data_IF_544776045040
#
_entry.id   IF_544776045040
#
_cell.length_a   1.000
_cell.length_b   1.000
_cell.length_c   1.000
_cell.angle_alpha   90.00
_cell.angle_beta   90.00
_cell.angle_gamma   90.00
#
_symmetry.space_group_name_H-M   'P 1'
#
loop_
_entity.id
_entity.type
_entity.pdbx_description
1 polymer ?
#
# COMPACT_ATOMS: atom_id res chain seq x y z
N UNK A 1 8.29 -18.12 -21.18
CA UNK A 1 8.05 -19.39 -20.28
C UNK A 1 8.41 -19.13 -19.18
N UNK A 2 9.24 -18.59 -18.76
CA UNK A 2 10.30 -18.14 -17.37
C UNK A 2 9.65 -16.95 -17.10
N UNK A 3 9.52 -15.69 -18.34
CA UNK A 3 9.23 -13.93 -18.17
C UNK A 3 7.68 -14.29 -17.74
N UNK A 4 7.05 -15.68 -18.36
CA UNK A 4 5.39 -15.65 -17.53
C UNK A 4 5.28 -15.65 -16.38
N UNK A 5 5.99 -16.82 -16.34
CA UNK A 5 5.71 -17.30 -14.74
C UNK A 5 6.37 -16.08 -13.32
N UNK A 6 7.53 -15.44 -13.98
CA UNK A 6 7.76 -14.32 -12.65
C UNK A 6 6.91 -13.33 -13.42
N UNK A 7 6.13 -12.91 -14.18
CA UNK A 7 5.26 -11.27 -14.36
C UNK A 7 3.51 -12.11 -13.54
N UNK A 8 3.62 -13.36 -13.14
CA UNK A 8 2.24 -13.75 -12.80
C UNK A 8 2.67 -13.92 -11.14
N UNK A 9 4.28 -14.34 -11.06
CA UNK A 9 4.48 -13.68 -9.42
C UNK A 9 4.44 -12.55 -8.58
N UNK A 10 4.81 -11.53 -9.77
CA UNK A 10 4.39 -10.04 -9.22
C UNK A 10 3.22 -9.34 -9.14
N UNK A 11 2.21 -10.27 -10.21
CA UNK A 11 1.03 -9.48 -9.80
C UNK A 11 0.57 -10.09 -8.76
N UNK A 12 0.39 -11.40 -8.71
CA UNK A 12 0.20 -11.92 -7.24
C UNK A 12 0.57 -11.15 -5.93
N UNK A 13 1.95 -10.91 -5.69
CA UNK A 13 2.44 -10.26 -5.14
C UNK A 13 1.62 -9.24 -4.65
N UNK A 14 1.38 -8.20 -5.47
CA UNK A 14 0.86 -7.19 -5.32
C UNK A 14 -0.16 -7.21 -5.64
N UNK A 15 -1.32 -8.18 -5.90
CA UNK A 15 -2.42 -7.86 -5.42
C UNK A 15 -2.55 -8.52 -3.83
N UNK A 16 -1.81 -9.23 -3.16
CA UNK A 16 -1.54 -9.65 -1.92
C UNK A 16 -1.97 -8.33 -1.01
N UNK A 17 -0.41 -7.71 -1.25
CA UNK A 17 -0.36 -6.38 -0.49
C UNK A 17 -1.52 -5.43 -0.38
N UNK A 18 -2.44 -5.49 -1.92
CA UNK A 18 -3.85 -4.46 -2.01
C UNK A 18 -4.70 -4.90 -0.92
N UNK A 19 -4.72 -6.54 -0.75
CA UNK A 19 -5.72 -6.93 0.14
C UNK A 19 -5.26 -6.65 1.57
N UNK A 20 -3.95 -6.81 1.73
CA UNK A 20 -3.44 -6.28 3.13
C UNK A 20 -4.19 -5.18 3.19
N UNK A 21 -3.93 -4.04 2.60
CA UNK A 21 -4.53 -2.47 2.75
C UNK A 21 -5.80 -2.84 2.73
N UNK A 22 -6.95 -3.26 1.81
CA UNK A 22 -7.97 -3.20 1.79
C UNK A 22 -8.57 -3.68 3.16
N UNK A 23 -8.33 -4.87 3.58
CA UNK A 23 -8.03 -5.82 5.48
C UNK A 23 -8.52 -4.40 6.41
N UNK A 24 -7.56 -3.83 6.38
CA UNK A 24 -6.95 -2.81 7.50
C UNK A 24 -7.76 -1.48 7.10
N UNK A 25 -8.34 -1.27 6.08
CA UNK A 25 -9.06 0.33 5.97
C UNK A 25 -10.70 -0.57 6.18
N UNK A 26 -10.99 -1.62 6.15
CA UNK A 26 -12.15 -1.74 6.87
C UNK A 26 -12.18 -1.87 8.51
N UNK A 27 -11.26 -1.36 8.94
CA UNK A 27 -10.77 -1.17 10.67
C UNK A 27 -10.69 0.51 11.12
N UNK A 28 -9.88 0.89 10.17
CA UNK A 28 -9.68 2.13 10.02
C UNK A 28 -9.04 2.98 8.91
N UNK A 29 -8.84 4.31 8.74
CA UNK A 29 -7.94 5.16 8.14
C UNK A 29 -6.29 4.60 8.37
N UNK A 30 -5.94 4.71 6.92
CA UNK A 30 -3.97 5.00 7.05
C UNK A 30 -3.81 5.43 6.70
N UNK A 31 -2.35 6.00 6.45
CA UNK A 31 -1.31 6.69 6.37
C UNK A 31 0.11 6.12 5.60
N UNK A 32 0.64 6.45 5.34
CA UNK A 32 1.78 5.87 4.16
C UNK A 32 2.65 4.84 5.10
N UNK A 33 2.54 5.46 6.25
CA UNK A 33 3.63 4.99 7.25
C UNK A 33 2.95 3.54 7.63
N UNK A 34 1.76 3.91 7.89
CA UNK A 34 0.89 2.41 8.50
C UNK A 34 0.79 1.30 7.46
N UNK A 35 0.69 1.64 6.34
CA UNK A 35 0.91 1.09 5.37
C UNK A 35 2.01 -0.06 4.75
N UNK A 36 3.03 0.89 5.20
CA UNK A 36 4.59 -0.05 5.36
C UNK A 36 4.70 -1.42 6.56
N UNK A 37 4.40 -0.72 7.57
CA UNK A 37 4.00 -2.20 8.21
C UNK A 37 2.27 -2.45 7.94
N UNK A 38 2.15 -2.94 6.83
CA UNK A 38 0.86 -3.53 6.87
C UNK A 38 1.75 -4.69 5.55
N UNK A 39 2.19 -3.97 4.65
CA UNK A 39 2.74 -4.99 3.47
C UNK A 39 3.64 -5.26 3.81
N UNK A 40 5.08 -4.58 4.77
CA UNK A 40 6.00 -5.37 4.81
C UNK A 40 6.23 -5.87 6.71
N UNK A 41 6.22 -7.18 6.22
CA UNK A 41 6.32 -8.02 7.73
C UNK A 41 7.67 -7.75 8.46
N UNK A 42 8.63 -7.02 7.82
CA UNK A 42 9.43 -7.09 8.82
C UNK A 42 10.40 -5.58 8.76
N UNK A 43 10.96 -5.13 9.69
CA UNK A 43 11.73 -3.92 9.88
C UNK A 43 12.46 -3.28 9.05
N UNK A 44 11.86 -2.00 8.53
CA UNK A 44 12.55 -1.19 7.06
C UNK A 44 13.92 -0.51 7.37
N UNK A 45 14.84 -1.06 7.19
CA UNK A 45 15.85 -0.01 7.56
C UNK A 45 16.10 0.91 6.77
N UNK A 46 16.54 2.22 7.45
CA UNK A 46 16.65 3.38 6.80
C UNK A 46 17.07 3.71 5.41
N UNK A 47 18.31 2.60 4.86
CA UNK A 47 18.76 2.50 3.27
C UNK A 47 17.74 1.94 2.40
N UNK A 48 16.35 0.97 2.95
CA UNK A 48 15.44 1.02 2.10
C UNK A 48 14.05 1.66 2.55
N UNK A 49 14.38 2.93 3.11
CA UNK A 49 13.13 3.33 3.55
C UNK A 49 12.20 4.15 2.76
N UNK A 50 13.26 4.79 1.35
CA UNK A 50 12.75 5.12 0.14
C UNK A 50 11.77 4.34 -0.43
N UNK A 51 12.56 3.11 -0.85
CA UNK A 51 11.84 2.08 -1.72
C UNK A 51 10.53 1.78 -1.21
N UNK A 52 10.33 1.72 0.52
CA UNK A 52 9.17 0.78 0.83
C UNK A 52 8.24 2.28 0.58
N UNK A 53 8.84 3.57 0.91
CA UNK A 53 7.27 4.81 1.20
C UNK A 53 6.92 4.69 -0.55
N UNK A 54 8.04 4.41 -1.31
CA UNK A 54 7.12 4.67 -3.00
C UNK A 54 6.57 3.13 -3.13
N UNK A 55 6.79 2.09 -2.65
CA UNK A 55 5.93 0.94 -2.90
C UNK A 55 4.51 1.03 -2.32
N UNK A 56 4.32 1.78 -0.99
CA UNK A 56 3.37 1.70 0.05
C UNK A 56 2.23 3.10 -0.82
N UNK A 57 3.35 4.25 -1.33
CA UNK A 57 1.96 5.40 -1.80
C UNK A 57 2.01 4.45 -3.19
N UNK A 58 2.60 3.86 -4.33
CA UNK A 58 2.29 3.20 -5.32
C UNK A 58 0.41 2.07 -5.19
N UNK A 59 0.81 1.59 -3.84
CA UNK A 59 -0.84 0.23 -3.88
C UNK A 59 -1.60 1.71 -3.10
N UNK A 60 -1.36 2.63 -2.47
CA UNK A 60 -2.79 3.29 -2.02
C UNK A 60 -3.07 4.21 -2.73
N UNK A 61 -2.23 4.92 -4.01
CA UNK A 61 -2.90 5.91 -5.19
C UNK A 61 -3.51 4.52 -6.06
N UNK A 62 -3.10 3.28 -6.03
CA UNK A 62 -4.04 2.56 -6.53
C UNK A 62 -5.25 1.97 -6.55
N UNK A 63 -5.47 1.97 -4.87
CA UNK A 63 -6.58 1.73 -4.68
C UNK A 63 -7.55 3.28 -4.95
N UNK A 64 -7.08 4.18 -4.46
CA UNK A 64 -7.71 5.71 -4.74
C UNK A 64 -8.05 5.58 -6.22
N UNK A 65 -7.28 5.55 -7.49
CA UNK A 65 -7.49 5.62 -9.00
C UNK A 65 -8.65 4.33 -8.74
N UNK A 66 -8.56 3.06 -8.32
CA UNK A 66 -9.87 2.10 -8.76
C UNK A 66 -11.03 2.42 -8.20
N UNK A 67 -10.98 3.43 -7.25
CA UNK A 67 -12.55 3.81 -6.58
C UNK A 67 -12.20 2.76 -5.17
N UNK A 68 -11.35 2.03 -4.88
CA UNK A 68 -11.65 1.37 -3.72
C UNK A 68 -11.16 2.17 -2.14
N UNK A 69 -10.97 2.91 -2.56
CA UNK A 69 -10.45 3.81 -1.43
C UNK A 69 -10.15 5.65 -1.93
N UNK A 70 -10.43 6.42 -1.21
CA UNK A 70 -10.28 7.69 -1.11
C UNK A 70 -9.08 8.59 -0.24
N UNK A 71 -8.73 9.50 -0.59
CA UNK A 71 -7.41 10.58 0.53
C UNK A 71 -8.25 11.22 1.05
N UNK A 72 -7.57 11.63 1.90
CA UNK A 72 -8.47 13.27 3.11
C UNK A 72 -7.18 13.68 3.58
N UNK A 73 -6.94 14.83 3.91
CA UNK A 73 -6.16 15.93 4.53
C UNK A 73 -6.63 15.74 5.76
N UNK A 74 -5.92 15.95 6.69
CA UNK A 74 -6.10 16.30 7.89
C UNK A 74 -5.65 17.60 8.44
N UNK A 75 -6.01 18.21 9.82
CA UNK A 75 -5.80 19.00 10.11
C UNK A 75 -3.68 19.37 10.32
N UNK A 76 -3.23 18.43 10.29
CA UNK A 76 -1.51 18.42 10.03
C UNK A 76 -1.14 18.65 8.60
N UNK A 77 -2.11 18.49 7.49
CA UNK A 77 -1.96 18.08 6.34
C UNK A 77 -1.11 16.87 6.04
N UNK A 78 -1.59 15.75 6.65
CA UNK A 78 -1.04 14.42 6.99
C UNK A 78 -2.43 13.98 5.79
N UNK A 79 -1.94 13.04 4.91
CA UNK A 79 -2.62 12.36 3.96
C UNK A 79 -2.80 11.12 4.71
N UNK A 80 -4.28 10.67 4.68
CA UNK A 80 -4.40 9.77 5.09
C UNK A 80 -5.64 8.76 4.16
N UNK A 81 -5.99 7.58 4.14
CA UNK A 81 -6.49 6.88 2.83
C UNK A 81 -7.62 5.76 3.51
N UNK A 82 -9.07 5.89 3.44
CA UNK A 82 -10.28 5.53 4.05
C UNK A 82 -11.12 4.82 3.32
N UNK A 83 -11.60 3.62 3.42
CA UNK A 83 -12.65 3.15 2.51
C UNK A 83 -13.54 4.10 2.00
N UNK A 84 -13.93 3.82 0.69
CA UNK A 84 -15.03 3.96 0.61
C UNK A 84 -16.29 4.09 1.07
#
# INVERSE_FOLDING_TARGET
>A
KNGQQRAQDLIEHHNHRLNLILNELKNRSITIMDSISIIFDRKIGDEQMHFAIGEARAHLIHLDVTGKAKSIIDERGTVHYQKI
#
